data_IF_213729232533
#
_entry.id   IF_213729232533
#
_cell.length_a   1.000
_cell.length_b   1.000
_cell.length_c   1.000
_cell.angle_alpha   90.00
_cell.angle_beta   90.00
_cell.angle_gamma   90.00
#
_symmetry.space_group_name_H-M   'P 1'
#
loop_
_entity.id
_entity.type
_entity.pdbx_description
1 polymer ?
#
# COMPACT_ATOMS: atom_id res chain seq x y z
N UNK A 1 -43.55 -8.50 -23.82
CA UNK A 1 -43.72 -8.83 -22.01
C UNK A 1 -42.34 -8.86 -21.61
N UNK A 2 -40.98 -8.31 -21.74
CA UNK A 2 -40.22 -8.69 -21.21
C UNK A 2 -40.21 -8.25 -19.50
N UNK A 3 -39.65 -9.89 -19.01
CA UNK A 3 -39.17 -10.16 -17.83
C UNK A 3 -38.23 -9.42 -17.32
N UNK A 4 -38.75 -8.32 -16.61
CA UNK A 4 -37.04 -7.54 -15.94
C UNK A 4 -36.99 -8.72 -14.75
N UNK A 5 -35.17 -9.44 -14.72
CA UNK A 5 -35.13 -9.39 -14.13
C UNK A 5 -34.49 -8.71 -13.02
N UNK A 6 -35.03 -8.21 -11.72
CA UNK A 6 -34.06 -7.56 -11.01
C UNK A 6 -32.49 -8.04 -10.83
N UNK A 7 -31.73 -7.72 -10.70
CA UNK A 7 -30.37 -8.02 -10.35
C UNK A 7 -30.50 -7.53 -8.88
N UNK A 8 -31.15 -8.79 -8.04
CA UNK A 8 -31.35 -9.00 -6.33
C UNK A 8 -30.39 -9.37 -6.19
N UNK A 9 -28.91 -9.23 -6.45
CA UNK A 9 -27.75 -9.68 -5.50
C UNK A 9 -26.54 -8.72 -5.55
N UNK A 10 -25.36 -8.76 -5.25
CA UNK A 10 -24.03 -8.41 -5.28
C UNK A 10 -23.06 -9.62 -5.34
N UNK A 11 -22.30 -9.89 -6.26
CA UNK A 11 -21.50 -11.16 -6.26
C UNK A 11 -20.30 -10.69 -4.93
N UNK A 12 -19.61 -11.98 -3.94
CA UNK A 12 -19.30 -11.85 -3.13
C UNK A 12 -17.47 -11.52 -3.70
N UNK A 13 -16.82 -10.66 -3.86
CA UNK A 13 -15.47 -11.36 -3.39
C UNK A 13 -14.40 -11.68 -3.00
N UNK A 14 -14.20 -13.44 -2.95
CA UNK A 14 -13.82 -13.88 -2.36
C UNK A 14 -12.28 -14.32 -1.90
N UNK A 15 -11.58 -14.14 -3.32
CA UNK A 15 -10.46 -13.83 -2.97
C UNK A 15 -9.46 -12.44 -4.22
N UNK A 16 -8.62 -12.29 -3.83
CA UNK A 16 -7.29 -11.74 -4.56
C UNK A 16 -6.35 -12.74 -4.55
N UNK A 17 -5.50 -12.59 -5.63
CA UNK A 17 -4.60 -12.74 -6.26
C UNK A 17 -3.44 -11.58 -7.34
N UNK A 18 -2.73 -11.86 -6.59
CA UNK A 18 -1.35 -10.69 -7.30
C UNK A 18 -0.15 -11.37 -7.76
N UNK A 19 -0.10 -11.76 -8.86
CA UNK A 19 1.54 -12.41 -9.78
C UNK A 19 2.33 -11.42 -10.11
N UNK A 20 3.37 -11.07 -9.65
CA UNK A 20 3.80 -9.29 -10.01
C UNK A 20 5.52 -9.81 -10.18
N UNK A 21 5.92 -9.78 -11.53
CA UNK A 21 7.22 -9.70 -12.38
C UNK A 21 7.88 -8.18 -12.45
N UNK A 22 8.95 -8.12 -11.22
CA UNK A 22 9.86 -6.86 -11.25
C UNK A 22 10.95 -7.79 -12.52
N UNK A 23 11.15 -6.53 -13.42
CA UNK A 23 12.54 -6.86 -14.41
C UNK A 23 12.31 -5.08 -15.20
N UNK A 24 13.57 -4.85 -15.51
CA UNK A 24 13.96 -3.76 -16.66
C UNK A 24 13.15 -2.29 -16.34
N UNK A 25 13.09 -1.80 -14.56
CA UNK A 25 12.66 -0.81 -14.50
C UNK A 25 10.80 -0.78 -14.39
N UNK A 26 10.53 -1.56 -14.36
CA UNK A 26 9.22 -1.84 -14.35
C UNK A 26 8.74 -2.82 -13.66
N UNK A 27 7.20 -2.89 -13.47
CA UNK A 27 6.15 -4.41 -12.84
C UNK A 27 5.44 -4.55 -13.21
N UNK A 28 4.87 -5.70 -13.55
CA UNK A 28 4.03 -6.26 -14.49
C UNK A 28 3.45 -7.24 -13.59
N UNK A 29 2.00 -6.42 -12.86
CA UNK A 29 0.92 -7.60 -12.16
C UNK A 29 0.00 -8.15 -12.74
N UNK A 30 -0.46 -9.25 -12.70
CA UNK A 30 -1.66 -9.97 -13.37
C UNK A 30 -2.42 -10.19 -11.74
N UNK A 31 -3.61 -9.32 -11.72
CA UNK A 31 -4.38 -9.49 -10.71
C UNK A 31 -5.53 -10.38 -11.07
N UNK A 32 -6.22 -11.24 -10.33
CA UNK A 32 -7.12 -12.35 -10.69
C UNK A 32 -8.13 -12.28 -9.50
N UNK A 33 -9.01 -11.34 -9.09
CA UNK A 33 -10.40 -11.98 -8.58
C UNK A 33 -11.27 -12.98 -8.53
N UNK A 34 -11.57 -13.44 -7.81
CA UNK A 34 -12.10 -14.73 -7.38
C UNK A 34 -13.42 -14.06 -7.11
N UNK A 35 -14.92 -14.18 -7.54
CA UNK A 35 -16.05 -13.94 -7.30
C UNK A 35 -16.88 -15.15 -7.00
N UNK A 36 -17.96 -15.40 -6.35
CA UNK A 36 -18.59 -16.07 -5.85
C UNK A 36 -19.87 -15.60 -6.16
N UNK A 37 -21.33 -16.37 -6.00
CA UNK A 37 -22.77 -15.72 -5.86
C UNK A 37 -22.82 -17.13 -5.30
N UNK A 38 -23.23 -16.86 -3.44
CA UNK A 38 -23.52 -18.66 -2.49
C UNK A 38 -25.33 -18.34 -2.63
N UNK A 39 -26.10 -18.13 -3.31
CA UNK A 39 -27.43 -18.05 -3.69
C UNK A 39 -27.85 -17.79 -2.18
N UNK A 40 -27.86 -16.61 -1.89
CA UNK A 40 -28.86 -16.44 -0.57
C UNK A 40 -30.04 -16.89 -0.83
N UNK A 41 -31.02 -17.67 -0.55
CA UNK A 41 -32.55 -18.01 -0.11
C UNK A 41 -32.91 -17.43 1.14
N UNK A 42 -33.37 -15.95 1.35
CA UNK A 42 -34.65 -15.93 2.39
C UNK A 42 -35.24 -16.93 2.19
N UNK A 43 -35.49 -17.86 3.78
CA UNK A 43 -36.54 -18.75 3.91
C UNK A 43 -37.74 -18.32 3.29
N UNK A 44 -38.14 -17.28 3.70
CA UNK A 44 -39.20 -16.60 3.17
C UNK A 44 -39.34 -16.25 2.15
N UNK A 45 -38.61 -16.40 1.12
CA UNK A 45 -38.65 -15.72 0.09
C UNK A 45 -39.02 -17.06 -1.06
N UNK A 46 -40.15 -17.36 -2.08
CA UNK A 46 -40.41 -18.33 -3.11
C UNK A 46 -39.14 -17.91 -4.17
N UNK A 47 -38.60 -17.44 -4.24
CA UNK A 47 -38.24 -16.25 -5.26
C UNK A 47 -36.51 -17.32 -5.80
N UNK A 48 -36.89 -18.16 -7.05
CA UNK A 48 -35.18 -18.77 -7.20
C UNK A 48 -34.25 -17.53 -7.09
N UNK A 49 -33.49 -18.36 -7.03
CA UNK A 49 -32.11 -17.66 -6.40
C UNK A 49 -31.04 -16.57 -7.89
N UNK A 50 -31.29 -15.79 -7.91
CA UNK A 50 -30.98 -14.61 -9.00
C UNK A 50 -29.40 -14.87 -9.49
N UNK A 51 -29.19 -14.42 -10.88
CA UNK A 51 -27.70 -14.08 -10.87
C UNK A 51 -27.55 -13.00 -10.83
N UNK A 52 -26.19 -12.53 -9.81
CA UNK A 52 -25.73 -11.37 -8.90
C UNK A 52 -24.68 -11.10 -10.62
N UNK A 53 -24.58 -9.56 -10.28
CA UNK A 53 -23.51 -8.80 -10.98
C UNK A 53 -22.38 -8.66 -9.66
N UNK A 54 -21.47 -9.41 -10.32
CA UNK A 54 -19.84 -8.58 -9.97
C UNK A 54 -19.49 -7.28 -9.97
N UNK A 55 -19.40 -6.40 -9.01
CA UNK A 55 -18.57 -5.07 -9.41
C UNK A 55 -17.65 -4.47 -8.07
N UNK A 56 -16.42 -4.79 -8.50
CA UNK A 56 -15.40 -4.17 -7.91
C UNK A 56 -14.58 -2.91 -8.42
N UNK A 57 -14.72 -1.77 -7.05
CA UNK A 57 -13.73 -0.91 -7.22
C UNK A 57 -12.30 -0.91 -6.83
N UNK A 58 -11.27 -0.52 -7.75
CA UNK A 58 -9.69 -1.17 -7.00
C UNK A 58 -8.81 0.27 -7.61
N UNK A 59 -8.18 0.69 -6.92
CA UNK A 59 -6.53 1.56 -7.02
C UNK A 59 -5.58 0.51 -8.24
N UNK A 60 -5.17 1.72 -8.62
CA UNK A 60 -3.89 1.09 -9.13
C UNK A 60 -2.57 1.81 -8.75
N UNK A 61 -0.96 1.84 -8.68
CA UNK A 61 -0.56 2.52 -8.56
C UNK A 61 -0.45 3.56 -9.79
N UNK A 62 -0.30 5.00 -9.32
CA UNK A 62 0.41 6.25 -10.10
C UNK A 62 1.18 5.56 -11.67
N UNK A 63 0.55 6.11 -12.57
CA UNK A 63 1.52 6.26 -13.83
C UNK A 63 1.25 4.75 -14.23
N UNK A 64 0.19 3.70 -13.51
CA UNK A 64 -0.06 2.16 -14.24
C UNK A 64 -0.66 2.49 -15.77
N UNK A 65 -0.54 1.67 -16.67
CA UNK A 65 -1.61 1.05 -17.72
C UNK A 65 -2.19 -0.83 -17.16
N UNK A 66 -3.60 -0.60 -17.36
CA UNK A 66 -4.65 -1.59 -17.09
C UNK A 66 -4.66 -1.83 -18.71
N UNK A 67 -4.85 -3.27 -18.45
CA UNK A 67 -4.60 -4.33 -20.23
C UNK A 67 -5.12 -5.88 -19.84
N UNK A 68 -5.49 -6.26 -21.04
CA UNK A 68 -5.51 -7.62 -20.91
C UNK A 68 -6.62 -8.56 -20.15
N UNK A 69 -8.07 -7.40 -20.48
CA UNK A 69 -8.81 -8.02 -19.22
C UNK A 69 -9.47 -9.40 -19.76
N UNK A 70 -9.51 -10.46 -18.74
CA UNK A 70 -10.25 -11.61 -19.39
C UNK A 70 -11.03 -11.98 -18.03
N UNK A 71 -12.34 -12.75 -18.67
CA UNK A 71 -13.41 -13.20 -17.96
C UNK A 71 -13.47 -15.01 -18.17
N UNK A 72 -13.42 -15.55 -17.00
CA UNK A 72 -13.31 -17.20 -17.05
C UNK A 72 -13.95 -17.65 -15.88
N UNK A 73 -14.21 -18.91 -15.71
CA UNK A 73 -15.50 -19.53 -14.99
C UNK A 73 -16.93 -20.25 -15.99
N UNK A 74 -16.88 -19.40 -16.55
CA UNK A 74 -17.83 -19.46 -17.60
C UNK A 74 -18.29 -20.87 -18.67
N UNK A 75 -19.04 -20.90 -19.29
CA UNK A 75 -19.00 -22.11 -20.33
C UNK A 75 -17.58 -21.61 -21.37
N UNK A 76 -17.27 -20.20 -21.66
CA UNK A 76 -16.32 -19.94 -22.35
C UNK A 76 -15.63 -18.59 -21.78
N UNK A 77 -14.28 -18.77 -21.94
CA UNK A 77 -13.35 -17.55 -21.57
C UNK A 77 -13.27 -16.57 -22.55
N UNK A 78 -13.64 -15.63 -22.18
CA UNK A 78 -13.86 -14.25 -22.59
C UNK A 78 -12.51 -13.21 -22.48
N UNK A 79 -12.14 -13.08 -24.09
CA UNK A 79 -11.78 -11.64 -23.61
C UNK A 79 -11.37 -10.70 -24.21
N UNK A 80 -11.47 -9.17 -23.35
CA UNK A 80 -11.57 -7.99 -23.21
C UNK A 80 -11.23 -7.18 -24.41
N UNK A 81 -11.37 -6.13 -25.40
CA UNK A 81 -11.38 -5.15 -26.10
C UNK A 81 -10.95 -3.89 -25.68
N UNK A 82 -10.23 -2.83 -26.37
CA UNK A 82 -10.33 -2.00 -25.65
C UNK A 82 -10.97 -1.05 -26.33
N UNK A 83 -11.88 0.01 -25.89
CA UNK A 83 -13.23 0.87 -26.46
C UNK A 83 -12.46 2.11 -25.91
N UNK A 84 -13.35 2.83 -26.43
CA UNK A 84 -13.61 4.77 -25.49
C UNK A 84 -14.58 3.79 -24.49
N UNK A 85 -14.77 4.53 -23.14
CA UNK A 85 -15.14 4.52 -22.03
C UNK A 85 -16.54 4.29 -21.80
N UNK A 86 -17.47 5.49 -22.61
CA UNK A 86 -19.03 5.22 -23.03
C UNK A 86 -19.60 4.28 -23.82
N UNK A 87 -18.26 4.03 -25.15
CA UNK A 87 -18.92 2.63 -25.65
C UNK A 87 -18.47 1.45 -25.33
N UNK A 88 -18.14 1.46 -24.44
CA UNK A 88 -17.42 0.30 -23.77
C UNK A 88 -18.67 -0.05 -22.40
N UNK A 89 -19.25 0.92 -21.77
CA UNK A 89 -20.47 0.94 -20.98
C UNK A 89 -21.67 0.55 -21.67
N UNK A 90 -22.08 1.70 -22.72
CA UNK A 90 -23.33 0.85 -23.29
C UNK A 90 -23.25 -0.18 -23.79
N UNK A 91 -22.43 -0.90 -24.85
CA UNK A 91 -22.16 -2.59 -25.03
C UNK A 91 -22.47 -3.16 -23.87
N UNK A 92 -21.53 -3.10 -22.46
CA UNK A 92 -22.11 -3.71 -21.91
C UNK A 92 -23.30 -3.68 -21.33
N UNK A 93 -24.19 -2.69 -21.03
CA UNK A 93 -25.56 -2.98 -20.70
C UNK A 93 -26.23 -3.64 -21.78
N UNK A 94 -25.97 -3.35 -22.63
CA UNK A 94 -26.97 -3.96 -23.91
C UNK A 94 -26.87 -5.37 -23.91
N UNK A 95 -25.77 -5.82 -23.63
CA UNK A 95 -25.12 -7.68 -23.66
C UNK A 95 -25.75 -8.35 -22.03
N UNK A 96 -25.61 -7.36 -21.17
CA UNK A 96 -26.30 -7.48 -20.04
C UNK A 96 -27.76 -7.55 -20.05
N UNK A 97 -28.09 -6.77 -20.55
CA UNK A 97 -29.94 -6.90 -20.78
C UNK A 97 -30.25 -8.37 -21.70
N UNK A 98 -29.49 -9.01 -22.39
CA UNK A 98 -29.39 -10.27 -23.17
C UNK A 98 -28.91 -11.97 -22.24
N UNK A 99 -28.89 -11.36 -21.05
CA UNK A 99 -27.86 -12.16 -20.51
C UNK A 99 -26.96 -13.05 -20.66
N UNK A 100 -25.99 -12.30 -21.73
CA UNK A 100 -24.60 -13.04 -21.80
C UNK A 100 -23.39 -12.57 -21.33
N UNK A 101 -22.48 -13.16 -21.01
CA UNK A 101 -21.15 -12.66 -19.81
C UNK A 101 -20.35 -11.61 -20.53
N UNK A 102 -20.62 -10.31 -20.28
CA UNK A 102 -20.09 -9.21 -20.12
C UNK A 102 -19.08 -9.22 -18.97
N UNK A 103 -18.36 -8.56 -19.38
CA UNK A 103 -17.29 -7.83 -18.60
C UNK A 103 -17.13 -6.58 -18.76
N UNK A 104 -16.22 -5.94 -17.89
CA UNK A 104 -15.90 -4.30 -18.07
C UNK A 104 -15.44 -4.00 -17.16
N UNK A 105 -14.18 -3.52 -18.13
CA UNK A 105 -12.90 -2.49 -17.29
C UNK A 105 -13.16 -1.32 -17.80
N UNK A 106 -13.35 -0.54 -16.80
CA UNK A 106 -13.03 1.18 -16.93
C UNK A 106 -12.65 1.96 -15.81
N UNK A 107 -11.58 2.61 -16.53
CA UNK A 107 -10.97 3.88 -15.71
C UNK A 107 -12.00 4.70 -14.42
N UNK A 108 -11.69 5.27 -13.60
CA UNK A 108 -12.59 6.23 -13.17
C UNK A 108 -11.76 7.61 -12.83
N UNK A 109 -12.12 8.48 -12.22
CA UNK A 109 -11.49 9.57 -11.90
C UNK A 109 -9.83 9.11 -11.37
N UNK A 110 -8.73 10.21 -11.14
CA UNK A 110 -8.07 9.31 -10.71
C UNK A 110 -7.14 7.81 -10.96
N UNK A 111 -6.56 7.44 -9.33
CA UNK A 111 -5.82 6.37 -10.37
C UNK A 111 -7.12 4.99 -10.21
N UNK A 112 -8.51 4.85 -9.87
CA UNK A 112 -9.19 4.50 -9.74
C UNK A 112 -10.05 3.60 -10.65
N UNK A 113 -10.23 2.09 -11.05
CA UNK A 113 -10.48 1.45 -12.14
C UNK A 113 -11.98 0.49 -11.60
N UNK A 114 -12.69 0.37 -12.09
CA UNK A 114 -14.46 -0.17 -12.29
C UNK A 114 -14.24 -1.30 -12.61
N UNK A 115 -14.68 -2.66 -12.33
CA UNK A 115 -14.59 -3.83 -13.32
C UNK A 115 -15.96 -4.22 -12.56
N UNK A 116 -16.56 -5.22 -14.17
CA UNK A 116 -18.03 -5.32 -13.67
C UNK A 116 -18.51 -6.75 -14.21
N UNK A 117 -18.64 -7.93 -14.07
CA UNK A 117 -19.19 -9.12 -14.51
C UNK A 117 -20.34 -9.66 -14.13
N UNK A 118 -20.95 -10.10 -15.22
CA UNK A 118 -22.24 -10.44 -15.26
C UNK A 118 -22.69 -11.54 -16.34
N UNK A 119 -23.27 -12.80 -16.08
CA UNK A 119 -23.76 -13.03 -14.82
C UNK A 119 -22.52 -13.94 -13.58
N UNK A 120 -23.06 -13.88 -12.44
CA UNK A 120 -22.74 -15.25 -11.74
C UNK A 120 -23.51 -15.47 -11.30
N UNK A 121 -23.86 -16.93 -11.20
CA UNK A 121 -25.28 -17.38 -10.97
C UNK A 121 -25.01 -18.12 -10.05
N UNK A 122 -26.07 -18.72 -9.50
CA UNK A 122 -26.40 -18.84 -7.44
C UNK A 122 -25.52 -20.61 -7.63
N UNK A 123 -24.42 -20.09 -6.74
CA UNK A 123 -23.88 -21.47 -6.42
C UNK A 123 -22.32 -21.87 -7.10
N UNK A 124 -22.48 -20.63 -8.38
CA UNK A 124 -21.14 -20.57 -9.09
C UNK A 124 -20.11 -19.60 -8.65
N UNK A 125 -18.97 -19.73 -9.67
CA UNK A 125 -17.69 -18.50 -9.23
C UNK A 125 -17.49 -18.12 -10.73
N UNK A 126 -16.91 -16.99 -10.75
CA UNK A 126 -16.42 -16.09 -11.81
C UNK A 126 -15.11 -15.92 -11.34
N UNK A 127 -14.18 -16.10 -12.47
CA UNK A 127 -12.95 -15.43 -12.36
C UNK A 127 -12.45 -13.66 -13.67
N UNK A 128 -12.34 -13.02 -12.72
CA UNK A 128 -11.69 -11.59 -13.39
C UNK A 128 -10.57 -11.57 -13.12
N UNK A 129 -9.83 -11.45 -14.75
CA UNK A 129 -8.06 -11.45 -14.34
C UNK A 129 -7.51 -10.02 -15.67
N UNK A 130 -6.75 -9.05 -14.84
CA UNK A 130 -5.99 -8.38 -15.85
C UNK A 130 -4.63 -8.06 -15.81
N UNK A 131 -3.91 -7.12 -16.80
CA UNK A 131 -2.63 -7.42 -16.06
C UNK A 131 -2.28 -5.30 -15.79
N UNK A 132 -2.01 -4.85 -15.03
CA UNK A 132 -1.05 -3.55 -14.70
C UNK A 132 0.08 -3.28 -14.81
N UNK A 133 0.72 -2.48 -15.73
CA UNK A 133 1.93 -2.26 -15.88
C UNK A 133 2.13 -0.90 -15.15
N UNK A 134 3.23 -1.32 -14.19
CA UNK A 134 3.39 0.18 -13.17
C UNK A 134 5.26 0.38 -13.90
N UNK A 135 5.64 1.55 -13.93
CA UNK A 135 6.85 2.20 -13.74
C UNK A 135 7.14 1.32 -12.46
N UNK A 136 8.94 1.07 -12.40
CA UNK A 136 9.22 0.49 -11.30
C UNK A 136 9.46 1.97 -10.12
N UNK A 137 8.84 1.78 -9.32
CA UNK A 137 8.84 3.04 -8.01
C UNK A 137 9.90 2.90 -7.08
N UNK A 138 10.41 4.24 -6.79
CA UNK A 138 11.72 4.26 -6.06
C UNK A 138 11.12 4.84 -4.46
N UNK A 139 11.69 4.57 -3.52
CA UNK A 139 11.68 5.44 -2.19
C UNK A 139 12.94 5.22 -2.13
N UNK A 140 13.97 6.45 -1.85
CA UNK A 140 15.20 6.47 -1.71
C UNK A 140 15.80 5.73 -2.63
N UNK A 141 16.77 4.94 -1.97
CA UNK A 141 17.61 3.42 -2.95
C UNK A 141 16.68 2.22 -2.36
N UNK A 142 15.31 2.12 -2.19
CA UNK A 142 14.56 0.99 -2.47
C UNK A 142 13.52 1.21 -3.49
N UNK A 143 13.82 0.01 -4.21
CA UNK A 143 12.69 -0.62 -5.22
C UNK A 143 11.20 -0.60 -4.68
N UNK A 144 9.85 0.00 -5.05
CA UNK A 144 9.08 -0.62 -4.03
C UNK A 144 8.13 -1.15 -5.24
N UNK A 145 7.38 -2.49 -4.66
CA UNK A 145 6.03 -2.77 -5.35
C UNK A 145 5.11 -3.01 -3.98
N UNK A 146 3.96 -2.45 -5.17
CA UNK A 146 2.49 -1.98 -4.17
C UNK A 146 1.23 -3.00 -4.99
N UNK A 147 0.59 -3.65 -4.05
CA UNK A 147 -0.97 -4.15 -4.18
C UNK A 147 -1.58 -3.54 -3.54
N UNK A 148 -2.44 -2.52 -3.65
CA UNK A 148 -3.45 -1.44 -3.24
C UNK A 148 -4.82 -1.89 -3.11
N UNK A 149 -5.21 -3.43 -2.23
CA UNK A 149 -5.86 -3.51 -2.05
C UNK A 149 -6.71 -3.38 -0.57
N UNK A 150 -6.42 -2.04 0.26
CA UNK A 150 -6.49 -1.70 1.01
C UNK A 150 -7.92 -1.13 0.79
N UNK A 151 -7.93 -0.20 -0.17
CA UNK A 151 -8.63 1.31 -0.72
C UNK A 151 -10.13 0.02 -1.90
N UNK A 152 -9.80 -0.92 -1.78
CA UNK A 152 -10.70 -1.94 -2.86
C UNK A 152 -12.18 -1.97 -1.88
N UNK A 153 -12.93 -2.02 -3.14
CA UNK A 153 -14.49 -2.03 -2.70
C UNK A 153 -15.37 -2.79 -3.52
N UNK A 154 -15.99 -4.26 -3.39
CA UNK A 154 -15.42 -4.78 -1.61
C UNK A 154 -14.56 -5.43 -1.66
N UNK A 155 -14.24 -5.23 -0.01
CA UNK A 155 -12.70 -5.99 0.32
C UNK A 155 -12.79 -7.35 0.08
N UNK A 156 -11.46 -7.97 -0.14
CA UNK A 156 -11.77 -9.41 -0.87
C UNK A 156 -11.74 -10.19 0.90
N UNK A 157 -11.74 -11.43 0.63
CA UNK A 157 -11.84 -12.13 2.01
C UNK A 157 -10.78 -12.97 2.07
N UNK A 158 -9.66 -13.33 1.12
CA UNK A 158 -8.20 -13.64 0.87
C UNK A 158 -7.66 -13.01 -0.29
N UNK A 159 -6.31 -13.16 0.26
CA UNK A 159 -5.17 -12.52 -0.81
C UNK A 159 -4.43 -13.72 -0.76
N UNK A 160 -3.43 -13.88 -1.47
CA UNK A 160 -2.16 -14.36 -2.09
C UNK A 160 -1.48 -12.81 -3.27
N UNK A 161 0.38 -13.32 -2.97
CA UNK A 161 0.69 -12.56 -3.45
C UNK A 161 2.03 -13.11 -4.03
N UNK A 162 2.18 -13.21 -5.45
CA UNK A 162 3.43 -13.78 -5.58
C UNK A 162 4.55 -12.60 -6.25
N UNK A 163 5.81 -12.55 -5.69
CA UNK A 163 6.92 -12.13 -6.63
C UNK A 163 8.10 -12.50 -7.11
N UNK A 164 8.46 -12.18 -8.57
CA UNK A 164 9.45 -12.48 -9.01
C UNK A 164 10.34 -11.53 -9.54
N UNK A 165 11.19 -11.53 -8.75
CA UNK A 165 12.10 -10.45 -9.37
C UNK A 165 13.14 -10.84 -10.01
N UNK A 166 13.35 -9.76 -11.46
CA UNK A 166 14.77 -10.43 -12.18
C UNK A 166 15.31 -9.46 -12.40
N UNK A 167 16.31 -9.07 -11.66
CA UNK A 167 16.86 -7.41 -11.99
C UNK A 167 18.61 -7.66 -11.67
N UNK A 168 18.77 -6.39 -12.78
CA UNK A 168 20.59 -6.57 -13.15
C UNK A 168 21.20 -5.94 -11.94
N UNK A 169 20.87 -6.06 -10.47
CA UNK A 169 21.77 -5.57 -9.16
C UNK A 169 21.54 -6.81 -8.55
N UNK A 170 22.16 -6.86 -7.76
CA UNK A 170 22.41 -7.54 -6.69
C UNK A 170 21.06 -7.03 -5.68
N UNK A 171 20.03 -7.92 -5.22
CA UNK A 171 18.97 -7.92 -4.34
C UNK A 171 19.58 -8.60 -2.68
N UNK A 172 19.62 -7.38 -1.76
CA UNK A 172 20.28 -7.45 -0.62
C UNK A 172 19.32 -7.92 0.24
N UNK A 173 18.41 -7.02 0.60
CA UNK A 173 17.18 -7.40 1.06
C UNK A 173 15.78 -7.34 0.66
N UNK A 174 14.73 -8.46 0.85
CA UNK A 174 13.26 -7.66 0.38
C UNK A 174 12.11 -7.91 1.71
N UNK A 175 11.49 -6.58 1.88
CA UNK A 175 10.70 -6.81 3.69
C UNK A 175 9.30 -5.59 2.73
N UNK A 176 8.42 -6.68 3.30
CA UNK A 176 6.71 -6.10 3.57
C UNK A 176 6.29 -6.17 4.98
N UNK A 177 6.64 -4.58 5.39
CA UNK A 177 6.45 -4.40 6.71
C UNK A 177 4.52 -4.48 7.22
N UNK A 178 4.28 -6.06 8.30
CA UNK A 178 3.22 -6.85 8.59
C UNK A 178 2.57 -7.59 7.89
N UNK A 179 4.07 -8.50 6.70
CA UNK A 179 3.35 -9.10 6.11
C UNK A 179 5.02 -10.25 6.67
N UNK A 180 3.85 -11.74 6.27
CA UNK A 180 5.34 -12.51 7.03
C UNK A 180 5.70 -13.20 5.37
N UNK A 181 6.64 -12.87 4.91
CA UNK A 181 7.23 -13.47 3.42
C UNK A 181 7.87 -14.89 3.48
N UNK A 182 7.35 -15.46 2.62
CA UNK A 182 8.21 -16.87 2.15
C UNK A 182 9.36 -16.40 0.93
N UNK A 183 10.47 -16.76 1.12
CA UNK A 183 11.26 -16.13 0.06
C UNK A 183 12.23 -16.96 -0.47
N UNK A 184 12.18 -17.26 -2.48
CA UNK A 184 13.43 -18.43 -2.78
C UNK A 184 14.15 -17.10 -3.59
N UNK A 185 15.78 -17.71 -3.23
CA UNK A 185 16.57 -16.92 -3.94
C UNK A 185 17.30 -18.04 -4.67
N UNK A 186 17.11 -17.52 -6.26
CA UNK A 186 17.35 -18.46 -7.08
C UNK A 186 19.18 -17.70 -7.87
N UNK A 187 19.42 -16.56 -7.70
CA UNK A 187 20.85 -15.39 -8.04
C UNK A 187 20.91 -14.50 -6.86
N UNK A 188 21.65 -13.68 -7.09
CA UNK A 188 22.22 -12.46 -7.15
C UNK A 188 21.14 -11.34 -7.33
N UNK A 189 20.53 -11.34 -8.43
CA UNK A 189 19.21 -10.65 -8.83
C UNK A 189 17.66 -11.12 -9.01
N UNK A 190 18.12 -12.15 -8.66
CA UNK A 190 16.88 -13.51 -8.95
C UNK A 190 16.40 -13.32 -7.00
N UNK A 191 14.81 -13.30 -7.28
CA UNK A 191 14.56 -13.72 -5.70
C UNK A 191 12.70 -13.69 -6.15
N UNK A 192 12.57 -14.77 -6.00
CA UNK A 192 11.63 -14.81 -5.27
C UNK A 192 10.43 -14.91 -3.98
N UNK A 193 9.13 -14.34 -4.40
CA UNK A 193 8.62 -14.02 -2.74
C UNK A 193 7.21 -14.21 -3.02
N UNK A 194 6.49 -14.88 -1.48
CA UNK A 194 5.25 -15.56 -1.56
C UNK A 194 4.88 -15.09 -0.18
N UNK A 195 3.18 -14.43 -0.37
CA UNK A 195 2.88 -14.27 0.95
C UNK A 195 1.13 -14.76 0.44
N UNK A 196 0.49 -15.55 1.79
CA UNK A 196 -0.46 -16.11 1.57
C UNK A 196 -1.37 -15.13 2.74
N UNK A 197 -2.01 -15.26 2.83
CA UNK A 197 -3.22 -14.41 3.44
C UNK A 197 -3.88 -15.21 5.23
N UNK A 198 -3.57 -15.05 6.35
CA UNK A 198 -4.07 -15.67 7.26
C UNK A 198 -5.99 -15.89 7.33
N UNK A 199 -5.96 -17.00 8.22
CA UNK A 199 -7.49 -17.16 8.55
C UNK A 199 -7.87 -15.63 8.66
N UNK A 200 -9.19 -15.21 8.74
CA UNK A 200 -9.64 -14.07 8.97
C UNK A 200 -9.12 -12.97 8.94
N UNK A 201 -8.15 -13.18 7.44
CA UNK A 201 -7.46 -11.10 7.25
C UNK A 201 -8.36 -10.76 6.79
N UNK A 202 -8.14 -9.28 7.15
CA UNK A 202 -8.72 -8.23 7.02
C UNK A 202 -7.50 -7.32 6.09
N UNK A 203 -7.69 -6.49 4.62
CA UNK A 203 -6.53 -5.63 4.67
C UNK A 203 -6.65 -4.47 5.05
N UNK A 204 -6.51 -4.06 5.42
CA UNK A 204 -6.49 -2.81 6.27
C UNK A 204 -5.16 -1.71 5.58
N UNK A 205 -4.35 -2.27 5.42
CA UNK A 205 -3.08 -1.87 4.91
C UNK A 205 -2.69 -2.60 3.51
N UNK A 206 -1.84 -1.71 3.04
CA UNK A 206 -1.24 -2.51 1.13
C UNK A 206 -0.68 -3.15 1.64
N UNK A 207 0.11 -3.58 0.52
CA UNK A 207 0.91 -4.72 0.34
C UNK A 207 1.94 -4.03 -0.01
N UNK A 208 2.66 -3.42 0.15
CA UNK A 208 4.39 -3.04 0.40
C UNK A 208 5.78 -3.94 0.20
N UNK A 209 6.21 -3.93 -0.66
CA UNK A 209 7.42 -4.77 -0.99
C UNK A 209 8.59 -3.88 -1.05
N UNK A 210 9.11 -3.32 -0.10
CA UNK A 210 10.72 -2.73 -0.12
C UNK A 210 11.40 -3.59 -0.84
N UNK A 211 12.66 -3.33 -1.79
CA UNK A 211 13.73 -4.38 -2.15
C UNK A 211 14.86 -3.34 -2.34
N UNK A 212 15.94 -4.14 -1.54
CA UNK A 212 17.17 -2.78 -1.47
C UNK A 212 17.87 -3.95 -2.29
N UNK A 213 18.52 -2.74 -3.29
CA UNK A 213 19.68 -3.42 -3.80
C UNK A 213 21.11 -3.02 -3.64
N UNK A 214 22.60 -3.35 -4.39
CA UNK A 214 23.48 -3.15 -4.56
C UNK A 214 23.64 -1.50 -4.70
N UNK A 215 24.58 -0.40 -4.43
CA UNK A 215 25.16 0.98 -5.27
C UNK A 215 24.73 0.71 -6.44
N UNK A 216 23.93 1.76 -7.15
CA UNK A 216 23.08 2.39 -8.22
C UNK A 216 22.12 1.55 -9.07
N UNK A 217 20.87 1.22 -7.89
CA UNK A 217 19.46 0.98 -7.53
C UNK A 217 19.12 1.55 -9.25
N UNK A 218 19.24 2.88 -9.41
CA UNK A 218 18.71 3.79 -10.46
C UNK A 218 19.69 4.57 -11.36
N UNK A 219 19.57 4.21 -12.26
CA UNK A 219 20.64 4.84 -13.23
C UNK A 219 19.35 5.10 -14.91
N UNK A 220 20.16 5.88 -15.68
CA UNK A 220 19.06 6.42 -16.59
C UNK A 220 18.66 4.97 -16.88
N UNK A 221 17.14 4.55 -17.55
CA UNK A 221 17.08 3.62 -18.21
C UNK A 221 15.93 4.05 -19.35
N UNK A 222 16.53 3.20 -20.74
CA UNK A 222 15.43 3.47 -21.84
C UNK A 222 15.04 2.79 -21.81
N UNK A 223 13.40 2.84 -21.98
CA UNK A 223 12.68 1.36 -22.77
C UNK A 223 12.04 1.65 -23.90
N UNK A 224 12.25 1.52 -24.79
CA UNK A 224 12.16 1.44 -26.08
C UNK A 224 10.71 0.30 -26.23
N UNK A 225 9.67 0.80 -27.14
CA UNK A 225 8.81 0.39 -27.52
C UNK A 225 8.46 0.62 -28.89
N UNK A 226 8.25 -0.88 -29.76
CA UNK A 226 8.13 -0.44 -31.08
C UNK A 226 6.58 -1.77 -31.42
N UNK A 227 5.77 -1.65 -32.08
CA UNK A 227 5.40 -2.57 -32.86
C UNK A 227 5.86 -2.58 -34.24
N UNK A 228 5.57 -3.45 -35.01
CA UNK A 228 5.73 -4.23 -36.18
C UNK A 228 5.35 -3.16 -37.65
N UNK A 229 6.03 -2.55 -38.26
CA UNK A 229 5.89 -1.92 -39.46
C UNK A 229 5.44 -0.57 -38.93
N UNK A 230 5.38 0.06 -37.89
CA UNK A 230 4.76 1.44 -36.81
C UNK A 230 5.85 1.96 -35.96
N UNK A 231 6.19 3.43 -36.20
CA UNK A 231 7.18 4.33 -35.98
C UNK A 231 7.22 3.81 -34.17
N UNK A 232 8.69 4.12 -33.66
CA UNK A 232 8.54 3.66 -32.05
C UNK A 232 8.34 4.67 -31.41
N UNK A 233 8.07 4.02 -29.93
CA UNK A 233 8.44 5.20 -28.95
C UNK A 233 9.40 5.15 -27.78
N UNK A 234 9.69 5.67 -27.14
CA UNK A 234 10.75 5.42 -25.93
C UNK A 234 9.99 6.07 -24.83
N UNK A 235 10.16 5.46 -22.89
CA UNK A 235 10.32 6.07 -21.95
C UNK A 235 11.67 6.20 -21.45
N UNK A 236 12.45 7.65 -21.37
CA UNK A 236 13.46 7.47 -20.82
C UNK A 236 13.09 7.84 -18.85
N UNK A 237 13.23 6.76 -18.45
CA UNK A 237 13.33 7.32 -16.92
C UNK A 237 14.61 7.67 -16.30
N UNK A 238 14.95 9.00 -16.15
CA UNK A 238 16.04 9.56 -15.71
C UNK A 238 15.75 9.77 -13.70
N UNK A 239 16.54 8.94 -13.18
CA UNK A 239 16.85 9.47 -11.25
C UNK A 239 18.16 9.71 -11.56
N UNK A 240 18.20 10.73 -10.85
CA UNK A 240 19.84 11.23 -10.59
C UNK A 240 20.27 11.02 -8.94
N UNK A 241 21.34 10.00 -9.78
CA UNK A 241 22.00 9.19 -8.22
C UNK A 241 22.36 10.90 -7.85
N UNK A 242 22.19 10.95 -6.60
CA UNK A 242 22.75 11.76 -6.12
C UNK A 242 23.31 11.37 -5.49
N UNK A 243 25.08 11.02 -5.90
CA UNK A 243 25.76 10.48 -4.73
C UNK A 243 26.04 11.54 -3.60
N UNK A 244 25.55 11.49 -2.68
CA UNK A 244 25.90 12.36 -1.47
C UNK A 244 27.12 11.65 -0.85
N UNK A 245 28.17 12.35 -1.33
CA UNK A 245 30.00 12.08 -0.75
C UNK A 245 30.14 11.84 0.62
N UNK A 246 28.89 13.18 1.37
CA UNK A 246 28.61 12.74 2.74
C UNK A 246 27.18 12.78 2.62
N UNK A 247 26.71 12.13 3.75
CA UNK A 247 25.40 11.91 4.35
C UNK A 247 24.76 13.54 5.22
N UNK A 248 23.84 13.51 4.44
CA UNK A 248 23.53 15.05 4.62
C UNK A 248 23.04 14.81 6.09
N UNK A 249 23.88 15.73 7.05
CA UNK A 249 23.42 15.51 8.38
C UNK A 249 21.68 16.02 8.48
N UNK A 250 21.09 15.24 9.52
CA UNK A 250 20.20 15.54 9.97
C UNK A 250 19.16 15.30 10.83
N UNK A 251 18.78 16.74 11.52
CA UNK A 251 18.09 16.95 12.53
C UNK A 251 16.99 15.64 12.84
N UNK A 252 16.44 14.83 14.11
CA UNK A 252 15.80 14.04 14.06
C UNK A 252 14.89 14.08 16.03
N UNK A 253 13.82 14.53 15.73
CA UNK A 253 13.56 14.52 16.97
C UNK A 253 12.33 13.55 17.11
N UNK A 254 12.21 12.69 18.14
CA UNK A 254 11.63 11.73 18.47
C UNK A 254 10.31 11.95 19.78
N UNK A 255 9.44 12.03 19.20
CA UNK A 255 8.39 12.58 20.12
C UNK A 255 7.22 11.24 20.69
N UNK A 256 7.54 11.16 21.88
CA UNK A 256 6.51 9.78 22.55
C UNK A 256 6.10 10.04 23.35
N UNK A 257 4.46 9.93 23.30
CA UNK A 257 3.29 9.47 24.14
C UNK A 257 3.75 8.59 25.27
N UNK A 258 3.84 8.90 26.61
CA UNK A 258 3.70 8.44 27.79
C UNK A 258 2.20 8.28 28.27
N UNK A 259 1.17 8.47 27.68
CA UNK A 259 -0.30 8.80 28.21
C UNK A 259 -0.57 7.58 29.34
N UNK A 260 -1.38 7.80 29.86
CA UNK A 260 -2.31 6.34 30.32
C UNK A 260 -2.65 5.32 29.32
N UNK A 261 -3.06 5.59 28.50
CA UNK A 261 -3.35 4.56 26.78
C UNK A 261 -2.42 3.56 26.58
N UNK A 262 -1.29 4.32 26.59
CA UNK A 262 0.17 3.76 26.30
C UNK A 262 0.52 2.76 27.12
N UNK A 263 -0.07 2.03 28.15
CA UNK A 263 0.18 0.86 29.47
C UNK A 263 0.76 -0.05 28.50
N UNK A 264 1.52 -0.90 28.92
CA UNK A 264 1.69 -2.57 28.52
C UNK A 264 2.60 -2.04 27.26
N UNK A 265 2.03 -3.29 26.43
CA UNK A 265 2.60 -3.77 25.28
C UNK A 265 2.86 -2.23 23.96
N UNK A 266 1.97 -1.37 24.13
CA UNK A 266 1.99 -0.29 23.30
C UNK A 266 3.35 0.55 24.13
N UNK A 267 3.79 0.80 24.93
CA UNK A 267 4.42 1.41 25.64
C UNK A 267 5.94 0.66 25.38
N UNK A 268 5.96 -0.58 24.82
CA UNK A 268 7.34 -1.18 24.85
C UNK A 268 7.26 -1.36 23.77
N UNK A 269 6.54 -1.19 22.66
CA UNK A 269 6.56 -0.93 21.17
C UNK A 269 7.14 0.42 20.96
N UNK A 270 6.90 1.76 21.46
CA UNK A 270 7.13 2.76 21.39
C UNK A 270 8.72 3.11 21.72
N UNK A 271 8.80 2.39 22.65
CA UNK A 271 10.61 2.34 23.04
C UNK A 271 11.30 1.40 22.49
N UNK A 272 10.79 0.39 21.94
CA UNK A 272 11.60 -0.48 20.59
C UNK A 272 11.57 0.49 19.58
N UNK A 273 10.56 1.44 19.13
CA UNK A 273 10.46 2.46 17.71
C UNK A 273 11.83 3.26 18.09
N UNK A 274 11.70 3.57 19.13
CA UNK A 274 12.30 5.15 19.72
C UNK A 274 13.89 4.40 19.49
N UNK A 275 14.07 3.50 20.10
CA UNK A 275 15.60 2.79 19.78
C UNK A 275 16.14 2.56 18.69
N UNK A 276 14.76 2.01 17.98
CA UNK A 276 15.55 1.82 16.35
C UNK A 276 16.02 2.88 15.55
N UNK A 277 15.11 4.04 16.11
CA UNK A 277 15.77 5.47 15.16
C UNK A 277 17.11 5.70 15.95
N UNK A 278 17.37 6.07 16.99
CA UNK A 278 18.40 6.12 18.28
C UNK A 278 19.70 5.15 17.08
N UNK A 279 19.64 3.95 17.10
CA UNK A 279 20.42 3.05 16.95
C UNK A 279 20.67 3.26 15.26
N UNK A 280 19.97 3.94 14.59
CA UNK A 280 19.90 3.84 12.83
C UNK A 280 20.27 5.52 12.68
N UNK A 281 20.72 6.54 13.60
CA UNK A 281 21.09 8.13 13.04
C UNK A 281 22.83 7.72 12.50
N UNK A 282 22.69 8.57 11.52
CA UNK A 282 23.90 9.18 10.45
C UNK A 282 24.89 9.64 11.82
N UNK A 283 26.16 9.12 11.55
CA UNK A 283 27.33 9.70 12.51
C UNK A 283 27.14 11.63 12.51
N UNK A 284 26.80 12.18 11.79
CA UNK A 284 26.72 13.75 11.61
C UNK A 284 25.21 13.97 12.32
N UNK A 285 24.16 12.85 12.10
CA UNK A 285 23.15 13.80 12.37
C UNK A 285 23.32 14.17 14.15
N UNK A 286 22.09 14.76 14.53
CA UNK A 286 21.57 15.12 15.79
C UNK A 286 20.02 14.91 16.32
N UNK A 287 19.93 14.40 17.48
CA UNK A 287 18.42 14.23 17.97
C UNK A 287 18.02 14.69 19.08
N UNK A 288 16.70 14.98 19.01
CA UNK A 288 15.76 15.34 20.28
C UNK A 288 14.85 14.31 20.85
N UNK A 289 14.82 14.62 22.00
CA UNK A 289 13.74 13.40 22.58
C UNK A 289 12.99 14.60 23.82
N UNK A 290 11.62 14.15 23.11
CA UNK A 290 10.61 14.90 24.21
C UNK A 290 9.82 13.35 24.57
N UNK A 291 9.21 13.55 25.60
CA UNK A 291 8.49 12.81 25.90
C UNK A 291 7.03 13.77 26.58
N UNK A 292 6.03 12.92 26.58
CA UNK A 292 4.93 13.87 26.82
C UNK A 292 3.82 12.74 27.50
N UNK A 293 2.86 13.47 28.13
CA UNK A 293 1.34 12.98 28.88
C UNK A 293 0.80 14.16 28.79
N UNK A 294 0.50 14.82 30.60
CA UNK A 294 -0.19 15.87 30.49
C UNK A 294 0.49 17.40 30.73
N UNK A 295 1.83 16.60 30.63
CA UNK A 295 3.34 17.78 31.07
C UNK A 295 4.43 17.11 29.74
N UNK A 296 4.39 18.37 29.00
CA UNK A 296 5.92 17.82 28.37
C UNK A 296 7.27 18.43 29.10
N UNK A 297 8.06 16.91 28.34
CA UNK A 297 9.80 16.88 29.06
C UNK A 297 10.11 16.78 27.75
N UNK A 298 11.45 17.09 27.99
CA UNK A 298 12.64 16.57 26.93
C UNK A 298 13.56 16.39 27.68
N UNK A 299 14.98 15.23 26.95
CA UNK A 299 15.67 14.66 27.67
C UNK A 299 17.00 15.67 27.60
N UNK A 300 17.03 16.79 26.81
CA UNK A 300 17.97 17.70 26.78
C UNK A 300 17.09 19.19 26.63
N UNK A 301 17.63 20.22 26.94
CA UNK A 301 17.31 21.62 26.41
C UNK A 301 17.79 21.96 24.67
N UNK A 302 18.77 21.68 24.24
CA UNK A 302 18.99 21.18 22.84
C UNK A 302 19.34 19.73 22.42
N UNK A 303 19.70 19.85 20.96
CA UNK A 303 19.44 18.65 19.92
C UNK A 303 21.23 18.34 20.61
N UNK A 304 21.49 16.67 20.57
CA UNK A 304 22.59 16.21 21.04
C UNK A 304 23.05 15.60 19.15
N UNK A 305 24.26 15.31 19.27
CA UNK A 305 24.90 14.47 18.38
C UNK A 305 24.59 12.92 18.51
N UNK A 306 24.19 12.39 17.12
CA UNK A 306 24.04 10.88 17.49
C UNK A 306 25.22 10.10 18.57
N UNK A 307 26.54 10.66 18.49
CA UNK A 307 27.39 9.60 19.08
C UNK A 307 26.88 9.51 21.01
N UNK A 308 26.07 10.46 21.26
CA UNK A 308 25.33 10.50 22.94
C UNK A 308 23.81 9.36 22.25
N UNK A 309 23.56 8.89 21.18
CA UNK A 309 22.11 7.80 21.04
C UNK A 309 22.08 7.01 22.54
N UNK A 310 22.94 6.70 22.74
CA UNK A 310 22.89 5.42 23.99
C UNK A 310 22.40 5.95 25.29
N UNK A 311 22.88 7.25 25.48
CA UNK A 311 22.37 8.20 26.65
C UNK A 311 20.42 8.40 26.40
N UNK A 312 20.27 8.49 25.23
CA UNK A 312 18.87 8.72 24.99
C UNK A 312 18.27 7.05 25.03
N UNK A 313 18.69 6.54 24.94
CA UNK A 313 18.05 4.92 24.41
C UNK A 313 18.07 4.83 26.50
N UNK A 314 18.82 4.87 26.64
CA UNK A 314 18.61 4.46 28.42
C UNK A 314 17.61 5.65 28.63
N UNK A 315 17.41 7.09 28.46
CA UNK A 315 16.42 7.60 28.75
C UNK A 315 14.68 7.39 28.67
N UNK A 316 14.95 6.61 27.26
CA UNK A 316 13.66 6.10 26.68
C UNK A 316 12.65 4.92 27.25
N UNK A 317 13.66 3.89 28.03
CA UNK A 317 13.98 2.83 28.64
C UNK A 317 13.39 3.05 29.90
N UNK A 318 13.27 3.98 30.65
CA UNK A 318 13.27 4.44 31.98
C UNK A 318 11.67 5.54 31.92
N UNK A 319 11.23 5.35 30.75
CA UNK A 319 9.87 6.12 30.76
C UNK A 319 9.24 5.19 31.15
N UNK A 320 8.07 5.40 31.74
CA UNK A 320 6.50 4.68 32.45
C UNK A 320 5.01 5.53 31.94
N UNK A 321 4.38 4.65 31.12
CA UNK A 321 2.97 5.19 31.13
C UNK A 321 2.27 5.53 32.08
N UNK A 322 1.67 7.23 31.73
CA UNK A 322 0.45 7.35 33.12
C UNK A 322 0.21 9.06 32.08
N UNK A 323 -1.07 9.08 32.86
CA UNK A 323 -1.47 10.68 32.39
C UNK A 323 -2.57 10.95 31.49
N UNK A 324 -2.81 11.56 30.85
CA UNK A 324 -3.55 12.27 29.80
C UNK A 324 -2.62 12.53 28.53
N UNK A 325 -3.12 13.51 27.65
CA UNK A 325 -2.73 13.03 26.48
C UNK A 325 -2.41 14.82 25.89
N UNK A 326 -1.00 15.47 25.72
CA UNK A 326 -0.92 16.85 25.40
C UNK A 326 -0.07 17.00 24.21
N UNK A 327 -1.18 16.65 23.05
CA UNK A 327 -0.50 16.67 21.25
C UNK A 327 0.10 17.50 20.75
N UNK A 328 -0.66 18.85 21.15
CA UNK A 328 -0.19 20.11 20.96
C UNK A 328 1.19 20.84 21.13
N UNK A 329 0.74 20.53 22.47
CA UNK A 329 2.44 21.43 23.38
C UNK A 329 3.45 20.60 23.10
N UNK A 330 3.23 19.23 23.09
CA UNK A 330 4.26 17.84 22.57
C UNK A 330 5.01 18.26 20.95
N UNK A 331 3.83 18.53 19.99
CA UNK A 331 4.34 18.81 19.02
C UNK A 331 5.27 20.24 18.33
N UNK A 332 4.80 21.32 19.48
CA UNK A 332 5.22 22.61 19.45
C UNK A 332 6.74 22.48 20.17
N UNK A 333 6.94 21.97 21.05
CA UNK A 333 8.40 21.12 21.96
C UNK A 333 9.11 20.89 20.71
N UNK A 334 8.48 19.93 19.93
CA UNK A 334 9.28 19.03 18.89
C UNK A 334 9.76 19.71 17.80
N UNK A 335 8.91 20.33 17.15
CA UNK A 335 9.67 21.71 16.48
C UNK A 335 10.21 22.36 17.13
N UNK A 336 10.53 22.93 18.19
CA UNK A 336 10.64 24.25 18.57
C UNK A 336 12.77 24.00 18.67
N UNK A 337 12.91 22.41 18.51
CA UNK A 337 14.29 21.96 18.17
C UNK A 337 14.57 22.21 16.84
N UNK A 338 14.28 22.50 16.34
CA UNK A 338 14.71 22.09 14.45
C UNK A 338 14.59 24.23 13.89
N UNK A 339 16.02 24.18 14.20
CA UNK A 339 16.42 25.69 13.79
C UNK A 339 16.15 25.74 12.24
N UNK A 340 16.14 25.03 11.66
CA UNK A 340 16.04 25.15 9.99
C UNK A 340 17.25 25.00 9.14
N UNK A 341 18.63 25.09 9.95
CA UNK A 341 19.71 24.86 9.38
C UNK A 341 20.32 23.48 9.03
N UNK A 342 19.55 22.40 9.15
CA UNK A 342 19.57 21.26 8.93
C UNK A 342 18.43 20.66 8.41
N UNK A 343 17.94 19.37 7.10
CA UNK A 343 16.89 18.61 7.29
C UNK A 343 16.27 18.24 8.54
N UNK A 344 15.17 18.65 8.99
CA UNK A 344 14.27 18.32 10.15
C UNK A 344 13.41 17.32 10.14
N UNK A 345 13.62 16.03 11.12
CA UNK A 345 11.95 15.42 11.04
C UNK A 345 11.71 15.00 12.65
N UNK A 346 10.58 15.14 12.53
CA UNK A 346 9.69 15.04 13.89
C UNK A 346 9.02 13.60 13.67
N UNK A 347 9.68 12.53 14.47
CA UNK A 347 8.52 11.68 14.71
C UNK A 347 7.90 11.60 15.80
N UNK A 348 6.61 11.14 15.48
CA UNK A 348 5.65 11.34 16.28
C UNK A 348 4.87 9.84 16.79
N UNK A 349 5.24 9.06 18.14
CA UNK A 349 4.78 7.89 18.52
C UNK A 349 3.56 8.49 19.29
N UNK A 350 2.39 7.84 19.27
CA UNK A 350 1.41 8.00 19.73
C UNK A 350 0.06 7.08 19.64
N UNK A 351 -0.71 6.69 20.45
CA UNK A 351 -1.92 5.48 20.15
C UNK A 351 -3.46 6.76 20.44
N UNK A 352 -3.15 7.46 21.11
CA UNK A 352 -4.64 8.49 21.72
C UNK A 352 -4.70 9.87 20.96
N UNK A 353 -5.88 9.83 21.34
CA UNK A 353 -6.29 11.00 20.93
C UNK A 353 -5.94 12.12 22.03
N UNK A 354 -5.90 13.88 21.65
CA UNK A 354 -5.59 14.80 22.65
C UNK A 354 -6.71 14.57 24.19
N UNK A 355 -6.09 15.00 24.63
CA UNK A 355 -7.50 14.74 26.21
C UNK A 355 -7.47 15.92 27.23
N UNK A 356 -6.17 17.23 26.45
CA UNK A 356 -5.70 18.34 27.34
C UNK A 356 -4.88 18.55 26.26
N UNK A 357 -5.00 20.53 26.38
CA UNK A 357 -4.83 21.58 25.59
C UNK A 357 -5.73 22.34 24.45
N UNK A 358 -4.67 21.71 23.22
CA UNK A 358 -5.60 21.96 21.96
C UNK A 358 -6.09 20.72 21.68
N UNK A 359 -7.24 20.43 21.36
CA UNK A 359 -7.75 19.09 21.16
C UNK A 359 -8.44 18.59 19.45
N UNK A 360 -8.78 19.84 19.06
CA UNK A 360 -9.26 19.87 17.69
C UNK A 360 -8.31 19.93 16.78
N UNK A 361 -8.27 19.42 15.96
CA UNK A 361 -7.63 18.55 14.69
C UNK A 361 -7.06 19.64 13.70
N UNK A 362 -7.96 20.67 13.30
CA UNK A 362 -7.75 21.58 12.96
C UNK A 362 -6.64 22.81 13.87
N UNK A 363 -7.03 23.16 15.26
CA UNK A 363 -5.95 23.95 15.77
C UNK A 363 -4.54 23.21 16.17
N UNK A 364 -4.83 21.60 16.36
CA UNK A 364 -3.09 21.00 15.90
C UNK A 364 -2.31 21.19 15.29
N UNK A 365 -3.28 21.06 13.72
CA UNK A 365 -2.39 21.45 12.60
C UNK A 365 -1.69 22.68 12.37
N UNK A 366 -2.96 23.72 13.10
CA UNK A 366 -2.08 24.99 12.47
C UNK A 366 -0.73 25.58 13.78
N UNK A 367 -0.33 24.27 14.34
CA UNK A 367 0.99 24.61 15.60
C UNK A 367 1.99 23.51 14.66
N UNK A 368 1.77 22.46 13.86
CA UNK A 368 2.28 22.09 12.89
C UNK A 368 3.02 22.95 11.37
#
# INVERSE_FOLDING_TARGET
AGCWWPVTGMAQLDAIEADVEVSDGKTVARYRFHLSNPGWHDERDFAPAAAAEGRIVFPVPAGSSVTDLVLSGGPETLEGRMLDADDAARIYEDIVRRLIDPALLRSLEGDLYEVRAFPVPPGEERQISFKVTTPLLAEGEQAVVEVPWSRMSPRPAAGQVEVDIDVPWEVRSAIAPGFELDQERAGEGELGIGWESPTGWAPDTNFRLYVSGGEGLIDTRLLPFRERDEDGYFSLLFSPVIEVDEAVARDVVVVLDRSGSMEGEKMAQAIDAAEYVLDNLGANDRFGLVDFSRYVRTFDSELRPAADAEAGIDYVRDLAAGGNTNIAGALERGMEFLDGSRPGTVIFLTDGLPTVGIESTDGILEVA
#
